data_IF_632744186482
#
_entry.id   IF_632744186482
#
_cell.length_a   1.000
_cell.length_b   1.000
_cell.length_c   1.000
_cell.angle_alpha   90.00
_cell.angle_beta   90.00
_cell.angle_gamma   90.00
#
_symmetry.space_group_name_H-M   'P 1'
#
loop_
_entity.id
_entity.type
_entity.pdbx_description
1 polymer ?
#
# COMPACT_ATOMS: atom_id res chain seq x y z
N UNK A 1 6.96 -12.58 0.18
CA UNK A 1 8.78 -13.10 0.12
C UNK A 1 8.89 -14.34 -0.94
N UNK A 2 8.27 -15.41 -0.30
CA UNK A 2 8.72 -16.74 -0.25
C UNK A 2 8.06 -17.07 -1.78
N UNK A 3 6.97 -16.63 -2.54
CA UNK A 3 6.37 -16.67 -3.82
C UNK A 3 7.18 -15.80 -5.01
N UNK A 4 7.61 -14.36 -4.24
CA UNK A 4 8.61 -13.80 -5.32
C UNK A 4 10.13 -14.69 -5.37
N UNK A 5 10.20 -15.06 -4.44
CA UNK A 5 11.92 -15.85 -4.41
C UNK A 5 12.13 -17.16 -5.71
N UNK A 6 10.83 -17.78 -5.53
CA UNK A 6 10.73 -18.87 -6.62
C UNK A 6 10.72 -18.23 -8.04
N UNK A 7 11.12 -16.79 -8.15
CA UNK A 7 11.16 -15.78 -9.53
C UNK A 7 12.56 -14.95 -9.71
N UNK A 8 13.17 -15.70 -8.40
CA UNK A 8 15.05 -14.41 -8.58
C UNK A 8 15.53 -14.55 -9.46
N UNK A 9 15.52 -16.40 -10.72
CA UNK A 9 16.43 -16.07 -11.35
C UNK A 9 15.94 -15.38 -12.81
N UNK A 10 14.58 -14.86 -12.65
CA UNK A 10 13.95 -14.40 -13.82
C UNK A 10 13.89 -12.68 -13.64
N UNK A 11 13.75 -12.70 -11.79
CA UNK A 11 13.44 -10.93 -11.81
C UNK A 11 14.57 -10.02 -12.21
N UNK A 12 14.80 -8.97 -13.02
CA UNK A 12 15.32 -8.30 -13.56
C UNK A 12 15.70 -7.12 -12.35
N UNK A 13 14.60 -7.13 -11.16
CA UNK A 13 14.88 -6.43 -10.02
C UNK A 13 15.15 -6.78 -8.81
N UNK A 14 15.98 -6.00 -8.32
CA UNK A 14 15.49 -6.37 -6.76
C UNK A 14 14.76 -5.92 -6.07
N UNK A 15 14.46 -6.67 -5.04
CA UNK A 15 13.23 -7.05 -4.32
C UNK A 15 13.50 -6.84 -2.87
N UNK A 16 13.37 -5.67 -2.43
CA UNK A 16 13.67 -5.46 -0.81
C UNK A 16 12.28 -5.83 -0.13
N UNK A 17 12.19 -6.79 1.35
CA UNK A 17 11.28 -6.75 2.05
C UNK A 17 11.27 -6.21 2.97
N UNK A 18 10.98 -4.94 4.15
CA UNK A 18 11.26 -4.31 4.70
C UNK A 18 10.80 -4.16 5.97
N UNK A 19 10.42 -4.74 6.97
CA UNK A 19 9.74 -3.94 8.28
C UNK A 19 10.25 -2.79 8.84
N UNK A 20 9.65 -1.51 9.15
CA UNK A 20 9.58 -0.71 9.37
C UNK A 20 10.11 -0.30 11.10
N UNK A 21 10.40 0.58 11.77
CA UNK A 21 10.22 0.38 13.40
C UNK A 21 9.64 1.60 13.68
N UNK A 22 9.08 2.00 14.59
CA UNK A 22 8.98 3.54 15.10
C UNK A 22 7.79 4.04 13.89
N UNK A 23 7.06 3.64 13.69
CA UNK A 23 6.08 4.46 12.73
C UNK A 23 4.79 5.34 13.51
N UNK A 24 4.50 4.41 14.48
CA UNK A 24 3.63 5.14 15.99
C UNK A 24 4.43 5.98 16.42
N UNK A 25 3.15 6.93 16.78
CA UNK A 25 3.64 7.79 18.13
C UNK A 25 3.98 7.21 19.38
N UNK A 26 4.85 7.89 19.66
CA UNK A 26 5.79 9.87 19.70
C UNK A 26 6.40 9.99 18.64
N UNK A 27 6.61 8.93 17.39
CA UNK A 27 7.89 8.66 16.43
C UNK A 27 7.32 9.06 14.83
N UNK A 28 6.01 8.99 14.80
CA UNK A 28 5.49 9.16 13.81
C UNK A 28 5.70 10.66 13.36
N UNK A 29 5.86 10.71 12.02
CA UNK A 29 6.43 11.96 11.44
C UNK A 29 8.04 12.77 11.82
N UNK A 30 8.61 12.00 12.62
CA UNK A 30 10.05 12.24 12.78
C UNK A 30 11.18 11.37 11.90
N UNK A 31 12.25 11.87 12.17
CA UNK A 31 13.71 11.48 11.67
C UNK A 31 13.88 10.63 11.93
N UNK A 32 13.43 9.74 13.13
CA UNK A 32 13.28 8.39 14.02
C UNK A 32 12.72 7.45 13.44
N UNK A 33 11.61 7.58 12.56
CA UNK A 33 11.04 6.51 11.87
C UNK A 33 12.02 5.49 10.95
N UNK A 34 11.73 4.30 11.19
CA UNK A 34 12.95 3.53 10.48
C UNK A 34 12.14 3.77 8.56
N UNK A 35 11.21 3.59 8.58
CA UNK A 35 11.08 4.58 6.95
C UNK A 35 11.78 5.72 6.70
N UNK A 36 12.19 6.35 7.18
CA UNK A 36 13.04 7.93 6.64
C UNK A 36 13.76 7.64 6.53
N UNK A 37 14.70 6.60 8.43
CA UNK A 37 16.03 6.57 8.20
C UNK A 37 16.69 5.53 6.31
N UNK A 38 15.88 4.52 6.22
CA UNK A 38 16.12 3.48 5.27
C UNK A 38 15.38 4.66 3.88
N UNK A 39 14.90 5.37 3.78
CA UNK A 39 14.69 6.23 2.31
C UNK A 39 15.82 7.34 2.70
N UNK A 40 16.21 7.63 3.38
CA UNK A 40 17.51 8.73 3.38
C UNK A 40 18.97 7.80 2.98
N UNK A 41 18.77 7.13 3.62
CA UNK A 41 19.80 5.94 3.00
C UNK A 41 19.78 5.78 1.92
N UNK A 42 18.56 5.34 1.02
CA UNK A 42 18.88 5.47 -0.20
C UNK A 42 18.63 6.59 -1.36
N UNK A 43 17.96 7.67 -0.76
CA UNK A 43 18.98 9.34 -1.14
C UNK A 43 20.27 9.01 -1.47
N UNK A 44 20.70 9.10 0.17
CA UNK A 44 21.76 9.83 -0.05
C UNK A 44 23.23 8.49 -0.96
N UNK A 45 22.67 7.39 -0.79
CA UNK A 45 23.67 6.55 -1.53
C UNK A 45 23.44 6.74 -2.71
N UNK A 46 22.09 7.61 -3.69
CA UNK A 46 21.98 7.43 -4.85
C UNK A 46 21.56 6.36 -5.46
N UNK A 47 20.75 5.40 -4.90
CA UNK A 47 20.20 4.06 -4.83
C UNK A 47 18.46 4.40 -5.64
N UNK A 48 18.73 3.66 -7.05
CA UNK A 48 17.64 4.12 -7.84
C UNK A 48 16.38 2.62 -7.29
N UNK A 49 15.58 3.27 -7.30
CA UNK A 49 14.14 3.11 -6.59
C UNK A 49 12.93 2.83 -7.37
N UNK A 50 12.63 1.75 -8.20
CA UNK A 50 11.89 2.10 -8.90
C UNK A 50 10.44 2.50 -8.33
N UNK A 51 9.92 1.96 -7.38
CA UNK A 51 8.82 2.01 -6.30
C UNK A 51 8.82 1.32 -5.15
N UNK A 52 8.01 1.90 -3.95
CA UNK A 52 7.71 1.16 -2.51
C UNK A 52 6.39 0.70 -2.58
N UNK A 53 6.17 -0.43 -2.21
CA UNK A 53 5.16 -0.80 -1.98
C UNK A 53 4.43 -1.20 -0.15
N UNK A 54 3.83 -0.17 0.30
CA UNK A 54 3.69 -0.28 1.65
C UNK A 54 2.07 -0.80 2.09
N UNK A 55 1.94 -1.67 3.04
CA UNK A 55 1.07 -2.99 3.85
C UNK A 55 0.72 -1.80 4.21
N UNK A 56 -0.32 -0.89 4.62
CA UNK A 56 -0.79 -0.24 5.74
C UNK A 56 -2.15 -1.06 6.17
N UNK A 57 -2.39 -1.98 7.29
CA UNK A 57 -3.67 -2.96 7.51
C UNK A 57 -4.57 -2.84 6.49
N UNK A 58 -4.41 -4.28 6.20
CA UNK A 58 -5.27 -5.13 4.89
C UNK A 58 -5.93 -6.36 5.52
N UNK A 59 -6.24 -6.29 6.61
CA UNK A 59 -6.64 -7.62 7.05
C UNK A 59 -8.30 -7.18 7.32
N UNK A 60 -8.97 -6.03 7.99
CA UNK A 60 -10.29 -5.77 8.46
C UNK A 60 -11.08 -5.35 7.11
N UNK A 61 -12.28 -6.71 6.77
CA UNK A 61 -13.35 -6.16 6.20
C UNK A 61 -14.64 -6.68 6.58
N UNK A 62 -15.36 -5.52 6.37
CA UNK A 62 -17.18 -5.22 6.99
C UNK A 62 -17.74 -5.12 6.04
N UNK A 63 -19.48 -5.60 6.14
CA UNK A 63 -20.43 -5.66 5.11
C UNK A 63 -21.26 -4.69 5.53
N UNK A 64 -21.10 -3.87 6.65
CA UNK A 64 -21.87 -3.57 7.26
C UNK A 64 -21.12 -1.67 6.61
N UNK A 65 -22.02 -0.48 7.33
CA UNK A 65 -22.08 0.54 6.22
C UNK A 65 -20.60 1.53 6.78
N UNK A 66 -19.96 2.14 6.55
CA UNK A 66 -18.68 2.83 6.66
C UNK A 66 -18.79 4.23 5.91
N UNK A 67 -18.18 5.24 6.65
CA UNK A 67 -17.97 6.73 6.23
C UNK A 67 -16.50 7.22 5.62
N UNK A 68 -16.35 6.26 4.80
CA UNK A 68 -15.10 7.30 3.60
C UNK A 68 -15.50 8.52 2.78
N UNK A 69 -16.20 9.34 3.36
CA UNK A 69 -17.07 10.78 2.59
C UNK A 69 -15.12 11.73 2.62
N UNK A 70 -14.10 11.38 3.66
CA UNK A 70 -13.04 12.07 3.48
C UNK A 70 -12.03 11.87 1.95
N UNK A 71 -12.14 10.05 2.39
CA UNK A 71 -11.20 9.35 1.12
C UNK A 71 -12.18 9.46 -0.47
N UNK A 72 -13.10 9.54 -0.59
CA UNK A 72 -14.16 9.58 -1.58
C UNK A 72 -13.87 10.37 -3.06
N UNK A 73 -13.22 12.12 -2.19
CA UNK A 73 -13.02 12.98 -2.98
C UNK A 73 -12.09 13.09 -3.73
N UNK A 74 -11.14 12.01 -3.53
CA UNK A 74 -9.61 11.66 -4.11
C UNK A 74 -9.97 10.32 -4.57
N UNK A 75 -10.82 9.50 -5.01
CA UNK A 75 -11.27 8.53 -5.92
C UNK A 75 -10.75 8.52 -6.94
N UNK A 76 -10.21 8.21 -7.76
CA UNK A 76 -9.76 8.44 -9.11
C UNK A 76 -10.56 7.17 -10.04
N UNK A 77 -10.37 5.85 -9.47
CA UNK A 77 -10.85 4.84 -9.65
C UNK A 77 -11.34 3.78 -9.02
N UNK A 78 -12.51 3.48 -9.26
CA UNK A 78 -13.86 3.24 -8.25
C UNK A 78 -13.94 1.50 -9.15
N UNK A 79 -13.68 0.36 -7.83
CA UNK A 79 -14.55 -0.72 -8.78
C UNK A 79 -15.29 -1.79 -7.59
N UNK A 80 -15.45 -0.87 -6.87
CA UNK A 80 -16.13 -1.27 -5.37
C UNK A 80 -17.36 -0.39 -5.14
N UNK A 81 -17.70 -1.00 -3.98
CA UNK A 81 -18.85 -0.45 -3.09
C UNK A 81 -18.33 0.28 -2.12
N UNK A 82 -18.16 1.73 -2.47
CA UNK A 82 -17.60 2.07 -1.08
C UNK A 82 -17.99 2.57 -0.02
N UNK A 83 -19.36 2.71 0.46
CA UNK A 83 -20.21 2.86 0.88
C UNK A 83 -20.33 1.14 2.20
N UNK A 84 -19.38 0.19 1.60
CA UNK A 84 -19.72 -1.25 2.67
C UNK A 84 -17.76 -1.33 3.41
N UNK A 85 -17.38 -1.41 4.06
CA UNK A 85 -16.00 -1.72 3.96
C UNK A 85 -15.83 -2.72 3.21
N UNK A 86 -15.53 -3.44 2.05
CA UNK A 86 -15.17 -4.78 1.96
C UNK A 86 -14.77 -4.47 0.89
N UNK A 87 -13.55 -3.65 0.60
CA UNK A 87 -12.88 -3.61 -0.49
C UNK A 87 -11.50 -3.62 -0.16
N UNK A 88 -10.56 -3.30 -1.00
CA UNK A 88 -8.75 -2.47 -0.76
C UNK A 88 -8.89 -1.42 -1.16
N UNK A 89 -8.06 0.13 -0.81
CA UNK A 89 -7.90 1.27 -1.14
C UNK A 89 -6.18 0.98 -1.81
N UNK A 90 -5.99 1.32 -2.82
CA UNK A 90 -4.83 1.65 -2.96
C UNK A 90 -4.15 3.13 -3.28
N UNK A 91 -3.78 3.50 -2.59
CA UNK A 91 -3.37 5.10 -2.39
C UNK A 91 -1.64 5.71 -2.45
N UNK A 92 -1.61 6.63 -3.86
CA UNK A 92 -0.43 7.46 -4.22
C UNK A 92 -0.75 8.80 -3.89
N UNK A 93 0.57 9.55 -4.54
CA UNK A 93 0.51 10.78 -4.62
C UNK A 93 0.89 11.25 -6.18
N UNK A 94 0.75 12.25 -6.81
CA UNK A 94 0.49 12.62 -8.03
C UNK A 94 2.15 11.88 -9.09
N UNK A 95 2.93 12.21 -8.37
CA UNK A 95 4.37 11.09 -8.83
C UNK A 95 4.50 9.45 -9.09
N UNK A 96 3.68 9.23 -7.88
CA UNK A 96 3.55 8.23 -7.61
C UNK A 96 2.71 7.35 -8.80
N UNK A 97 1.56 8.19 -9.48
CA UNK A 97 0.31 7.94 -10.39
C UNK A 97 0.75 6.19 -11.56
N UNK A 98 2.03 6.81 -12.14
CA UNK A 98 2.39 5.62 -13.01
C UNK A 98 2.89 4.48 -12.05
N UNK A 99 3.79 4.47 -11.38
CA UNK A 99 3.86 3.46 -10.60
C UNK A 99 2.52 2.87 -10.32
N UNK A 100 1.83 2.84 -9.70
CA UNK A 100 0.41 2.82 -9.35
C UNK A 100 -0.50 2.36 -10.35
N UNK A 101 -0.54 2.74 -11.72
CA UNK A 101 -0.98 2.28 -13.03
C UNK A 101 -0.38 0.78 -13.43
N UNK A 102 0.69 0.62 -13.30
CA UNK A 102 1.22 -0.54 -13.56
C UNK A 102 0.31 -2.02 -12.90
N UNK A 103 -0.39 -1.87 -11.69
CA UNK A 103 -0.89 -2.49 -10.65
C UNK A 103 -2.25 -2.54 -11.38
N UNK A 104 -2.65 -3.56 -12.10
CA UNK A 104 -3.59 -3.96 -12.92
C UNK A 104 -4.39 -5.03 -12.61
N UNK A 105 -5.24 -4.59 -11.34
CA UNK A 105 -5.69 -5.33 -10.20
C UNK A 105 -6.75 -6.16 -11.08
N UNK A 106 -7.68 -5.74 -11.73
CA UNK A 106 -8.85 -5.95 -12.87
C UNK A 106 -8.31 -7.47 -13.58
N UNK A 107 -7.06 -7.61 -14.40
CA UNK A 107 -6.63 -8.66 -14.81
C UNK A 107 -5.97 -10.02 -14.33
N UNK A 108 -6.40 -9.46 -12.98
CA UNK A 108 -5.31 -10.63 -11.91
C UNK A 108 -6.17 -11.15 -11.13
N UNK A 109 -6.98 -10.95 -10.37
CA UNK A 109 -7.77 -11.48 -9.32
C UNK A 109 -9.38 -10.44 -9.59
N UNK A 110 -11.08 -11.35 -9.01
CA UNK A 110 -11.78 -10.61 -8.74
C UNK A 110 -12.45 -10.85 -7.28
N UNK A 111 -11.65 -11.20 -6.66
CA UNK A 111 -12.38 -11.82 -5.49
C UNK A 111 -11.86 -10.52 -4.36
N UNK A 112 -11.35 -9.60 -4.76
CA UNK A 112 -11.27 -8.11 -4.00
C UNK A 112 -11.54 -7.35 -4.89
N UNK A 113 -12.69 -6.88 -4.32
CA UNK A 113 -12.60 -5.44 -4.94
C UNK A 113 -11.65 -4.51 -4.38
N UNK A 114 -11.09 -3.06 -5.30
CA UNK A 114 -10.09 -1.64 -5.31
C UNK A 114 -10.94 -0.48 -5.18
N UNK A 115 -10.58 0.06 -4.87
CA UNK A 115 -10.25 1.49 -4.95
C UNK A 115 -9.05 2.09 -5.34
N UNK A 116 -8.71 3.06 -6.31
CA UNK A 116 -7.65 3.85 -6.12
C UNK A 116 -7.87 5.47 -6.03
N UNK A 117 -7.36 5.72 -5.00
CA UNK A 117 -6.91 6.88 -4.71
C UNK A 117 -5.61 7.85 -4.90
N UNK A 118 -5.91 8.59 -5.30
CA UNK A 118 -4.59 9.90 -5.94
C UNK A 118 -4.66 11.00 -4.68
N UNK A 119 -3.75 11.14 -3.82
CA UNK A 119 -3.72 12.03 -2.90
C UNK A 119 -2.60 13.48 -3.04
N UNK A 120 -2.83 14.66 -4.03
CA UNK A 120 -1.83 15.38 -4.43
C UNK A 120 -1.30 16.03 -3.20
N UNK A 121 -1.55 16.26 -1.97
CA UNK A 121 -0.72 16.54 -0.60
C UNK A 121 -0.88 15.06 0.20
N UNK A 122 0.15 15.27 0.89
CA UNK A 122 -0.04 14.15 2.57
C UNK A 122 -1.24 15.17 3.55
N UNK A 123 -1.91 14.24 3.79
CA UNK A 123 -3.10 14.61 4.53
C UNK A 123 -3.09 13.10 5.99
N UNK A 124 -2.73 14.48 6.96
CA UNK A 124 -2.42 13.29 8.23
C UNK A 124 -2.88 12.34 8.46
N UNK A 125 -4.43 12.34 7.99
CA UNK A 125 -5.29 10.65 8.85
C UNK A 125 -5.75 10.04 7.59
N UNK A 126 -5.12 10.57 6.24
CA UNK A 126 -5.76 9.71 5.29
C UNK A 126 -4.18 8.77 4.62
N UNK A 127 -3.13 9.40 4.87
CA UNK A 127 -1.62 9.06 4.11
C UNK A 127 -0.75 8.90 5.45
N UNK A 128 -1.51 8.39 6.65
CA UNK A 128 -0.37 8.24 8.09
C UNK A 128 0.18 6.95 7.65
N UNK A 129 1.32 7.09 6.93
CA UNK A 129 2.07 4.99 7.35
C UNK A 129 3.32 5.79 6.72
N UNK A 130 4.21 5.00 6.51
CA UNK A 130 5.78 4.93 6.37
C UNK A 130 5.85 5.12 4.65
N UNK A 131 5.04 4.95 3.83
CA UNK A 131 5.54 5.56 2.58
C UNK A 131 5.36 7.12 2.27
N UNK A 132 5.06 7.43 3.49
CA UNK A 132 5.58 9.52 3.31
C UNK A 132 6.71 9.43 3.18
N UNK A 133 7.36 8.81 3.64
CA UNK A 133 8.80 9.11 3.78
C UNK A 133 9.68 9.05 2.83
N UNK A 134 9.10 7.91 1.99
CA UNK A 134 9.43 7.61 0.02
C UNK A 134 9.41 9.08 -0.30
N UNK A 135 7.96 9.43 -0.05
CA UNK A 135 7.38 10.42 -1.06
C UNK A 135 8.18 11.68 -0.58
N UNK A 136 8.60 11.55 0.24
CA UNK A 136 9.73 12.70 0.82
C UNK A 136 10.76 13.25 0.43
N UNK A 137 11.52 11.95 0.18
CA UNK A 137 12.99 12.13 -1.19
C UNK A 137 12.72 11.80 -2.67
N UNK A 138 11.32 12.03 -2.70
CA UNK A 138 10.88 11.92 -4.37
C UNK A 138 10.89 10.40 -4.33
N UNK A 139 10.63 9.47 -3.81
CA UNK A 139 10.40 8.00 -3.93
C UNK A 139 9.17 7.99 -5.34
N UNK A 140 8.83 6.56 -5.91
CA UNK A 140 7.37 6.68 -5.76
C UNK A 140 6.81 5.66 -4.86
N UNK A 141 5.76 5.72 -4.59
CA UNK A 141 5.41 4.68 -3.35
C UNK A 141 4.06 4.69 -3.19
N UNK A 142 4.01 3.64 -3.15
CA UNK A 142 1.84 3.28 -3.16
C UNK A 142 1.78 3.03 -1.44
N UNK A 143 0.59 3.05 -0.93
CA UNK A 143 0.09 2.41 0.31
C UNK A 143 -1.09 1.62 -0.43
N UNK A 144 -1.38 -0.06 0.53
CA UNK A 144 -2.44 -0.48 0.22
C UNK A 144 -3.22 -1.07 1.56
N UNK A 145 -4.25 -0.49 1.68
CA UNK A 145 -5.24 -0.37 2.22
C UNK A 145 -6.47 -1.04 2.73
N UNK A 146 -6.98 -1.24 4.55
CA UNK A 146 -8.20 -1.62 4.20
C UNK A 146 -8.99 -0.09 4.49
N UNK A 147 -8.22 0.92 4.59
CA UNK A 147 -8.79 2.03 5.29
C UNK A 147 -8.83 2.50 6.97
N UNK A 148 -8.39 1.56 7.88
CA UNK A 148 -7.89 1.45 8.99
C UNK A 148 -8.79 1.73 9.51
N UNK A 149 -8.70 3.10 10.58
CA UNK A 149 -9.01 3.67 11.54
C UNK A 149 -10.85 3.96 11.00
N UNK A 150 -11.22 4.16 9.61
CA UNK A 150 -11.91 4.70 8.49
C UNK A 150 -13.60 3.65 8.78
N UNK A 151 -12.94 2.56 8.99
CA UNK A 151 -13.55 1.25 8.86
C UNK A 151 -13.72 0.52 10.17
N UNK A 152 -12.44 -0.05 10.74
CA UNK A 152 -11.92 -0.90 12.17
C UNK A 152 -12.69 -0.18 12.95
N UNK A 153 -13.60 -0.64 13.55
CA UNK A 153 -13.79 0.10 15.00
C UNK A 153 -13.18 -0.27 16.00
N UNK A 154 -11.70 -1.26 15.80
CA UNK A 154 -11.52 -1.99 17.02
C UNK A 154 -9.51 -1.12 16.78
N UNK A 155 -9.62 -0.04 15.80
CA UNK A 155 -8.27 0.04 15.88
C UNK A 155 -7.51 0.95 17.23
N UNK A 156 -6.32 0.50 17.53
CA UNK A 156 -5.30 1.37 18.31
C UNK A 156 -6.61 0.97 19.91
N UNK A 157 -7.30 -0.47 20.50
CA UNK A 157 -7.79 -0.98 21.12
C UNK A 157 -7.45 -2.45 21.21
N UNK A 158 -7.32 -2.64 22.35
CA UNK A 158 -7.19 -3.97 22.94
C UNK A 158 -8.27 -5.64 22.20
N UNK A 159 -9.46 -5.00 21.50
CA UNK A 159 -9.92 -5.54 20.93
C UNK A 159 -9.69 -5.23 19.26
N UNK A 160 -9.10 -4.69 19.07
CA UNK A 160 -7.87 -5.42 17.89
C UNK A 160 -6.72 -6.94 17.57
N UNK A 161 -7.76 -7.91 17.37
CA UNK A 161 -7.29 -8.99 17.89
C UNK A 161 -7.06 -9.82 15.98
N UNK A 162 -6.55 -11.19 16.54
CA UNK A 162 -6.76 -11.74 14.89
C UNK A 162 -7.96 -11.83 14.52
N UNK A 163 -8.59 -12.60 15.55
CA UNK A 163 -10.13 -12.86 15.15
C UNK A 163 -11.20 -12.06 14.33
N UNK A 164 -10.66 -10.34 14.55
CA UNK A 164 -11.39 -9.63 14.04
C UNK A 164 -10.71 -9.55 12.77
N UNK A 165 -10.04 -9.98 11.61
CA UNK A 165 -9.18 -10.22 10.56
C UNK A 165 -9.80 -11.46 9.87
N UNK A 166 -9.83 -10.90 8.40
CA UNK A 166 -10.38 -11.56 7.25
C UNK A 166 -9.08 -12.41 6.68
N UNK A 167 -8.08 -13.13 7.03
CA UNK A 167 -7.11 -13.97 7.01
C UNK A 167 -7.06 -14.15 5.80
N UNK A 168 -7.92 -14.95 4.91
CA UNK A 168 -8.59 -15.34 3.70
C UNK A 168 -8.07 -14.42 2.34
N UNK A 169 -8.86 -12.95 3.13
CA UNK A 169 -9.25 -11.65 1.90
C UNK A 169 -7.37 -10.80 2.20
N UNK A 170 -6.79 -11.13 3.76
CA UNK A 170 -5.70 -10.68 3.55
C UNK A 170 -5.06 -11.36 2.52
N UNK A 171 -4.87 -12.68 2.43
CA UNK A 171 -4.43 -13.32 1.64
C UNK A 171 -4.62 -13.25 0.42
N UNK A 172 -5.85 -12.65 -0.27
CA UNK A 172 -6.11 -12.29 -1.70
C UNK A 172 -5.55 -11.35 -2.27
N UNK A 173 -5.67 -10.00 -1.39
CA UNK A 173 -4.84 -8.92 -1.32
C UNK A 173 -3.07 -8.99 -1.74
N UNK A 174 -2.58 -9.85 -0.63
CA UNK A 174 -0.89 -9.88 -0.63
C UNK A 174 -0.73 -10.95 -2.51
N UNK A 175 -1.87 -11.53 -2.43
CA UNK A 175 -1.47 -12.10 -3.82
C UNK A 175 -1.97 -11.25 -5.18
N UNK A 176 -2.68 -10.72 -5.17
CA UNK A 176 -2.95 -9.15 -5.85
C UNK A 176 -1.34 -8.34 -6.39
N UNK A 177 -1.24 -8.07 -5.00
CA UNK A 177 0.31 -6.88 -5.21
C UNK A 177 1.28 -8.10 -5.61
N UNK A 178 1.42 -9.80 -5.37
CA UNK A 178 2.64 -10.29 -5.85
C UNK A 178 2.45 -10.49 -7.27
N UNK A 179 1.06 -10.46 -7.97
CA UNK A 179 0.83 -11.33 -9.02
C UNK A 179 1.24 -10.08 -9.83
N UNK A 180 0.91 -8.98 -9.71
CA UNK A 180 1.21 -7.57 -9.96
C UNK A 180 2.84 -6.82 -10.41
N UNK A 181 3.13 -7.29 -9.80
CA UNK A 181 4.69 -7.34 -9.72
C UNK A 181 5.17 -8.33 -10.53
N UNK A 182 4.68 -9.58 -10.82
CA UNK A 182 4.86 -10.46 -11.59
C UNK A 182 4.63 -10.08 -12.94
N UNK A 183 3.53 -9.50 -13.58
CA UNK A 183 3.64 -8.90 -14.66
C UNK A 183 4.27 -7.99 -15.22
N UNK A 184 4.67 -7.06 -13.62
CA UNK A 184 5.14 -5.47 -14.29
C UNK A 184 6.79 -6.14 -14.51
N UNK A 185 6.88 -7.50 -14.30
CA UNK A 185 8.28 -7.70 -14.37
C UNK A 185 8.29 -8.54 -16.07
N UNK A 186 7.41 -8.42 -16.57
CA UNK A 186 7.08 -9.37 -18.22
C UNK A 186 7.45 -7.81 -18.87
N UNK A 187 7.20 -6.78 -18.80
CA UNK A 187 6.65 -5.31 -19.31
C UNK A 187 8.39 -4.69 -19.36
N UNK A 188 9.37 -5.24 -20.40
CA UNK A 188 11.26 -4.88 -20.53
C UNK A 188 10.78 -3.12 -20.78
N UNK A 189 9.54 -2.67 -21.10
CA UNK A 189 10.14 -0.88 -21.41
C UNK A 189 9.39 -0.11 -19.54
N UNK A 190 9.32 -0.95 -18.93
CA UNK A 190 9.19 -0.48 -17.56
C UNK A 190 10.04 -0.25 -17.08
N UNK A 191 11.13 -0.64 -17.18
CA UNK A 191 12.54 -0.98 -16.39
C UNK A 191 13.80 0.33 -17.06
N UNK A 192 13.10 0.38 -18.18
CA UNK A 192 14.20 1.72 -19.38
C UNK A 192 13.74 2.95 -18.93
#
# INVERSE_FOLDING_TARGET
>A
AKQLYSLKDILQIRIDFVCFTLEEPPYFGTENMGSYVYAKYLFDNKIDVIGMINYEMIGYFTNENVDLSKLSMFITKKQADISKGNFIAMVCDEQSQEFMNEFNFEKIDKKIEYVEAMIPTPINQITASDHLNFWKFGYKAIMVTDTAHFRNPNYHTANDTLETLDVNKMQCVVNLVVESIKEMTKNKDFFN
#
